data_IF_647243021287
#
_entry.id   IF_647243021287
#
_cell.length_a   1.000
_cell.length_b   1.000
_cell.length_c   1.000
_cell.angle_alpha   90.00
_cell.angle_beta   90.00
_cell.angle_gamma   90.00
#
_symmetry.space_group_name_H-M   'P 1'
#
loop_
_entity.id
_entity.type
_entity.pdbx_description
1 polymer ?
#
# COMPACT_ATOMS: atom_id res chain seq x y z
N UNK A 1 -17.39 -0.07 -12.61
CA UNK A 1 -17.10 0.45 -11.34
C UNK A 1 -17.47 0.93 -10.04
N UNK A 2 -17.81 1.24 -8.67
CA UNK A 2 -19.03 1.50 -8.08
C UNK A 2 -18.44 3.04 -7.20
N UNK A 3 -18.51 3.39 -6.87
CA UNK A 3 -18.27 4.78 -6.11
C UNK A 3 -18.86 4.41 -4.10
N UNK A 4 -19.73 3.73 -4.16
CA UNK A 4 -20.08 2.86 -2.52
C UNK A 4 -19.62 1.27 -2.44
N UNK A 5 -19.79 0.71 -1.48
CA UNK A 5 -19.77 -0.68 -1.35
C UNK A 5 -21.09 -1.08 -1.17
N UNK A 6 -21.83 -0.29 -0.44
CA UNK A 6 -23.04 -0.41 -0.58
C UNK A 6 -23.53 -0.40 1.34
N UNK A 7 -22.34 -0.39 2.10
CA UNK A 7 -22.27 -0.34 3.86
C UNK A 7 -21.71 1.24 3.89
N UNK A 8 -23.24 2.27 4.61
CA UNK A 8 -22.51 3.37 4.89
C UNK A 8 -21.47 3.64 6.16
N UNK A 9 -21.51 2.65 6.85
CA UNK A 9 -20.53 2.91 7.99
C UNK A 9 -18.83 2.52 7.75
N UNK A 10 -18.87 1.14 6.57
CA UNK A 10 -17.81 1.12 5.99
C UNK A 10 -17.30 1.74 4.85
N UNK A 11 -17.45 2.90 4.28
CA UNK A 11 -17.42 3.35 3.34
C UNK A 11 -16.92 4.90 3.93
N UNK A 12 -17.66 5.30 5.72
CA UNK A 12 -17.41 5.83 6.51
C UNK A 12 -15.73 6.18 6.27
N UNK A 13 -15.61 4.72 7.25
CA UNK A 13 -14.43 4.27 7.79
C UNK A 13 -13.05 4.30 6.65
N UNK A 14 -13.31 4.06 5.10
CA UNK A 14 -12.72 3.85 4.51
C UNK A 14 -11.89 5.11 4.09
N UNK A 15 -13.07 6.04 3.90
CA UNK A 15 -12.58 7.72 3.94
C UNK A 15 -11.93 7.92 4.99
N UNK A 16 -12.07 7.66 6.14
CA UNK A 16 -11.23 8.36 7.08
C UNK A 16 -9.98 8.07 6.65
N UNK A 17 -9.51 6.73 6.59
CA UNK A 17 -8.53 5.70 6.26
C UNK A 17 -7.63 6.42 4.86
N UNK A 18 -8.42 6.48 4.04
CA UNK A 18 -7.74 7.34 2.89
C UNK A 18 -7.09 8.86 3.16
N UNK A 19 -8.00 9.65 3.75
CA UNK A 19 -7.82 11.02 4.28
C UNK A 19 -6.48 10.75 5.13
N UNK A 20 -6.04 9.64 5.91
CA UNK A 20 -5.27 9.47 7.15
C UNK A 20 -3.92 9.22 5.60
N UNK A 21 -4.15 8.40 5.06
CA UNK A 21 -3.06 8.43 4.23
C UNK A 21 -2.86 9.08 3.45
N UNK A 22 -3.16 9.87 2.41
CA UNK A 22 -2.94 11.10 1.77
C UNK A 22 -2.46 12.11 2.96
N UNK A 23 -2.72 12.41 4.03
CA UNK A 23 -1.79 13.45 4.82
C UNK A 23 -0.34 13.01 5.29
N UNK A 24 0.02 11.64 4.68
CA UNK A 24 1.71 11.15 4.77
C UNK A 24 2.37 10.63 3.60
N UNK A 25 1.45 10.05 2.67
CA UNK A 25 1.74 9.89 1.23
C UNK A 25 1.47 11.02 0.42
N UNK A 26 2.23 11.81 -0.18
CA UNK A 26 1.83 13.49 -0.32
C UNK A 26 1.19 12.97 -2.05
N UNK A 27 0.00 12.46 -2.25
CA UNK A 27 -0.60 11.42 -3.37
C UNK A 27 -2.16 12.86 -3.62
N UNK A 28 -2.55 12.22 -4.85
CA UNK A 28 -4.19 12.68 -4.88
C UNK A 28 -4.91 11.62 -6.02
N UNK A 29 -4.60 10.86 -5.20
CA UNK A 29 -5.38 9.75 -5.94
C UNK A 29 -7.48 9.45 -6.24
N UNK A 30 -7.53 8.94 -7.32
CA UNK A 30 -9.64 8.77 -7.08
C UNK A 30 -9.25 7.20 -6.67
N UNK A 31 -11.00 7.16 -6.37
CA UNK A 31 -10.77 5.94 -5.48
C UNK A 31 -12.28 5.25 -6.42
N UNK A 32 -11.92 4.14 -6.46
CA UNK A 32 -13.05 3.09 -7.27
C UNK A 32 -13.33 1.77 -6.71
N UNK A 33 -14.41 1.16 -6.30
CA UNK A 33 -14.57 -0.31 -5.93
C UNK A 33 -15.02 -0.88 -7.08
N UNK A 34 -13.90 -2.21 -6.88
CA UNK A 34 -14.23 -2.91 -7.89
C UNK A 34 -14.72 -4.26 -7.39
N UNK A 35 -15.39 -5.65 -8.02
CA UNK A 35 -15.95 -6.33 -7.71
C UNK A 35 -14.95 -7.86 -7.85
N UNK A 36 -13.44 -7.16 -7.40
CA UNK A 36 -12.63 -8.13 -7.22
C UNK A 36 -12.05 -8.77 -5.75
N UNK A 37 -11.28 -9.78 -5.44
CA UNK A 37 -10.59 -10.58 -4.42
C UNK A 37 -9.12 -9.76 -4.45
N UNK A 38 -8.85 -8.45 -4.69
CA UNK A 38 -7.17 -7.73 -5.16
C UNK A 38 -7.78 -6.27 -4.95
N UNK A 39 -6.65 -5.30 -4.74
CA UNK A 39 -6.64 -4.19 -4.71
C UNK A 39 -5.77 -4.18 -6.31
N UNK A 40 -5.37 -2.92 -6.61
CA UNK A 40 -4.45 -2.07 -7.31
C UNK A 40 -4.73 -0.79 -7.56
N UNK A 41 -3.83 -0.17 -8.26
CA UNK A 41 -3.28 1.41 -8.30
C UNK A 41 -2.95 1.34 -10.13
N UNK A 42 -3.49 2.16 -10.99
CA UNK A 42 -3.42 2.95 -12.12
C UNK A 42 -3.14 4.21 -12.29
N UNK A 43 -1.95 4.53 -13.54
CA UNK A 43 -1.77 6.08 -13.21
C UNK A 43 -3.19 6.24 -14.31
N UNK A 44 -3.99 5.82 -14.85
CA UNK A 44 -5.41 6.45 -15.00
C UNK A 44 -5.98 7.57 -14.28
N UNK A 45 -6.76 8.35 -14.99
CA UNK A 45 -7.42 9.78 -13.88
C UNK A 45 -9.17 8.68 -13.87
N UNK A 46 -9.30 8.04 -13.50
CA UNK A 46 -11.02 7.63 -13.70
C UNK A 46 -12.03 8.56 -12.41
N UNK A 47 -11.19 9.23 -11.87
CA UNK A 47 -11.85 10.08 -11.25
C UNK A 47 -11.90 11.45 -11.44
N UNK A 48 -13.04 12.49 -11.97
CA UNK A 48 -12.55 13.81 -12.22
C UNK A 48 -11.57 14.85 -11.31
N UNK A 49 -10.52 15.69 -11.54
CA UNK A 49 -9.90 16.16 -10.68
C UNK A 49 -8.18 15.35 -9.76
N UNK A 50 -9.04 14.26 -9.83
CA UNK A 50 -7.72 13.69 -9.84
C UNK A 50 -6.09 12.97 -10.49
N UNK A 51 -5.27 12.57 -9.82
CA UNK A 51 -3.92 12.14 -10.09
C UNK A 51 -4.13 10.36 -10.38
N UNK A 52 -4.02 9.77 -11.03
CA UNK A 52 -4.43 8.24 -10.76
C UNK A 52 -5.28 7.92 -10.34
N UNK A 53 -6.08 6.74 -10.29
CA UNK A 53 -6.99 5.64 -9.75
C UNK A 53 -6.26 4.51 -8.54
N UNK A 54 -6.61 4.12 -7.51
CA UNK A 54 -6.64 3.02 -6.06
C UNK A 54 -7.78 2.49 -6.98
N UNK A 55 -8.59 1.14 -7.08
CA UNK A 55 -9.22 0.09 -7.31
C UNK A 55 -9.13 -0.77 -6.33
N UNK A 56 -10.21 -0.45 -5.29
CA UNK A 56 -10.48 -1.47 -4.26
C UNK A 56 -11.22 -2.67 -4.41
N UNK A 57 -11.00 -3.86 -4.36
CA UNK A 57 -11.73 -5.22 -4.38
C UNK A 57 -12.81 -5.31 -3.32
N UNK A 58 -13.80 -5.00 -3.36
CA UNK A 58 -14.95 -5.30 -2.38
C UNK A 58 -14.43 -6.43 -1.63
N UNK A 59 -14.14 -7.83 -2.24
CA UNK A 59 -14.23 -8.90 -1.61
C UNK A 59 -13.14 -9.38 -1.07
N UNK A 60 -11.88 -8.43 -1.23
CA UNK A 60 -10.61 -8.56 -0.70
C UNK A 60 -11.35 -7.65 0.56
N UNK A 61 -11.55 -6.26 0.81
CA UNK A 61 -11.84 -5.90 2.20
C UNK A 61 -12.55 -6.54 2.82
N UNK A 62 -13.63 -6.90 2.93
CA UNK A 62 -14.79 -7.97 3.31
C UNK A 62 -13.74 -9.13 4.24
N UNK A 63 -12.60 -9.54 3.50
CA UNK A 63 -11.99 -11.26 4.00
C UNK A 63 -11.05 -10.10 5.27
N UNK A 64 -10.73 -9.48 4.46
CA UNK A 64 -9.46 -8.65 5.70
C UNK A 64 -10.09 -7.83 6.97
N UNK A 65 -11.69 -7.39 7.00
CA UNK A 65 -12.24 -6.93 8.16
C UNK A 65 -12.61 -8.02 8.82
N UNK A 66 -12.16 -9.10 8.89
CA UNK A 66 -12.26 -10.06 9.84
C UNK A 66 -12.14 -10.04 11.25
N UNK A 67 -12.74 -9.88 12.33
CA UNK A 67 -12.62 -9.09 13.51
C UNK A 67 -11.07 -9.29 14.56
N UNK A 68 -10.49 -9.68 14.30
CA UNK A 68 -9.13 -10.21 15.03
C UNK A 68 -8.00 -9.81 14.19
N UNK A 69 -8.27 -8.74 13.20
CA UNK A 69 -6.79 -8.16 12.91
C UNK A 69 -7.24 -6.33 12.67
N UNK A 70 -8.65 -6.18 12.81
CA UNK A 70 -9.15 -4.95 12.23
C UNK A 70 -8.69 -3.93 11.36
N UNK A 71 -8.86 -3.08 11.08
CA UNK A 71 -9.23 -2.31 9.72
C UNK A 71 -7.34 -2.03 9.34
N UNK A 72 -6.48 -2.36 10.19
CA UNK A 72 -4.91 -2.00 9.91
C UNK A 72 -4.26 -2.58 8.76
N UNK A 73 -5.03 -4.09 8.28
CA UNK A 73 -4.36 -4.87 7.24
C UNK A 73 -4.88 -4.03 6.16
N UNK A 74 -6.47 -3.76 5.79
CA UNK A 74 -7.30 -3.12 4.90
C UNK A 74 -5.95 -1.51 4.89
N UNK A 75 -5.47 -0.88 6.28
CA UNK A 75 -4.85 0.52 6.01
C UNK A 75 -3.62 0.19 4.90
N UNK A 76 -3.09 -1.47 5.45
CA UNK A 76 -1.77 -1.13 4.96
C UNK A 76 -1.88 -1.71 3.42
N UNK A 77 -3.04 -2.69 2.85
CA UNK A 77 -2.96 -2.43 1.15
C UNK A 77 -3.22 -1.24 0.50
N UNK A 78 -4.20 -0.32 1.49
CA UNK A 78 -4.89 0.96 0.53
C UNK A 78 -3.11 1.95 0.48
N UNK A 79 -2.38 1.64 1.86
CA UNK A 79 -1.27 2.30 1.29
C UNK A 79 -0.23 2.08 0.67
N UNK A 80 -0.24 1.16 0.56
CA UNK A 80 0.51 0.24 -0.58
C UNK A 80 0.06 0.31 -2.13
N UNK A 81 -1.42 0.80 -2.20
CA UNK A 81 -1.66 1.20 -3.62
C UNK A 81 -1.33 2.65 -3.68
N UNK A 82 -1.64 3.09 -2.77
CA UNK A 82 -1.57 4.74 -2.75
C UNK A 82 0.13 5.11 -3.10
N UNK A 83 1.08 3.76 -2.48
CA UNK A 83 2.52 4.19 -2.90
C UNK A 83 2.72 3.73 -4.13
N UNK A 84 2.09 2.89 -5.17
CA UNK A 84 1.97 3.11 -7.07
C UNK A 84 1.30 4.57 -7.07
N UNK A 85 0.65 4.79 -6.52
CA UNK A 85 0.32 5.88 -7.49
C UNK A 85 1.36 6.92 -7.03
N UNK A 86 1.99 7.05 -5.89
CA UNK A 86 3.51 7.88 -5.78
C UNK A 86 4.51 7.50 -6.66
N UNK A 87 4.61 6.26 -6.79
CA UNK A 87 5.59 6.08 -7.76
C UNK A 87 5.14 6.50 -8.78
N UNK A 88 3.73 6.42 -9.80
CA UNK A 88 3.61 7.01 -11.32
C UNK A 88 4.07 8.30 -11.18
N UNK A 89 3.59 9.50 -10.54
CA UNK A 89 3.42 10.66 -10.34
C UNK A 89 4.95 11.67 -9.73
N UNK A 90 5.18 10.89 -8.86
CA UNK A 90 6.62 11.45 -8.03
C UNK A 90 8.18 12.10 -9.51
N UNK A 91 8.30 13.44 -9.13
CA UNK A 91 9.03 13.62 -9.59
C UNK A 91 10.79 13.33 -10.13
N UNK A 92 10.80 12.09 -8.85
CA UNK A 92 11.85 11.24 -8.51
C UNK A 92 11.96 10.38 -9.67
N UNK A 93 10.72 9.86 -10.42
CA UNK A 93 10.70 8.88 -11.53
C UNK A 93 10.80 7.43 -10.91
N UNK A 94 9.97 7.48 -9.40
CA UNK A 94 10.38 6.11 -9.29
C UNK A 94 9.86 4.74 -10.04
N UNK A 95 8.77 5.14 -10.60
CA UNK A 95 8.17 4.29 -11.74
C UNK A 95 9.49 3.41 -12.69
N UNK A 96 10.17 4.19 -13.29
CA UNK A 96 10.96 4.15 -14.55
C UNK A 96 11.83 3.46 -13.62
N UNK A 97 12.61 4.05 -12.70
CA UNK A 97 13.61 3.49 -11.88
C UNK A 97 13.67 2.60 -11.20
N UNK A 98 12.74 2.25 -11.08
CA UNK A 98 12.53 0.74 -10.59
C UNK A 98 11.95 -0.14 -11.49
N UNK A 99 12.04 0.29 -12.61
CA UNK A 99 11.73 -1.14 -13.53
C UNK A 99 12.83 -1.60 -13.72
N UNK A 100 12.35 -3.30 -14.25
CA UNK A 100 13.01 -4.13 -14.17
C UNK A 100 12.46 -5.42 -15.31
N UNK A 101 13.45 -6.67 -15.31
CA UNK A 101 12.75 -7.64 -15.70
C UNK A 101 11.25 -8.30 -14.79
N UNK A 102 10.91 -7.86 -13.79
CA UNK A 102 9.80 -7.95 -13.34
C UNK A 102 9.65 -6.62 -12.45
N UNK A 103 8.15 -7.07 -12.15
CA UNK A 103 7.55 -5.73 -11.00
C UNK A 103 8.08 -5.45 -10.00
N UNK A 104 9.03 -6.83 -9.61
CA UNK A 104 9.79 -6.81 -7.89
C UNK A 104 9.85 -5.66 -7.40
N UNK A 105 10.61 -4.67 -7.55
CA UNK A 105 11.30 -3.46 -7.10
C UNK A 105 10.23 -2.49 -7.13
N UNK A 106 8.66 -2.61 -8.00
CA UNK A 106 8.10 -1.70 -7.60
C UNK A 106 6.95 -2.02 -6.68
N UNK A 107 7.03 -3.49 -6.40
CA UNK A 107 5.96 -3.91 -5.50
C UNK A 107 6.54 -3.83 -3.96
N UNK A 108 7.76 -3.85 -3.90
CA UNK A 108 8.79 -3.78 -2.39
C UNK A 108 9.15 -2.46 -2.16
N UNK A 109 8.90 -1.70 -2.86
CA UNK A 109 9.17 -0.10 -2.60
C UNK A 109 7.88 0.40 -1.98
N UNK A 110 6.70 -0.36 -3.02
CA UNK A 110 5.13 0.10 -2.29
C UNK A 110 5.26 -0.05 -0.90
N UNK A 111 5.79 -1.59 -0.49
CA UNK A 111 5.86 -2.09 0.70
C UNK A 111 6.58 -1.01 1.54
N UNK A 112 7.97 -0.71 1.29
CA UNK A 112 8.37 0.40 2.10
C UNK A 112 7.33 1.26 2.59
N UNK A 113 6.27 1.95 1.43
CA UNK A 113 5.77 3.37 1.88
C UNK A 113 4.83 2.97 2.59
N UNK A 114 3.93 1.46 2.58
CA UNK A 114 3.30 1.08 3.75
C UNK A 114 3.93 1.01 4.91
N UNK A 115 4.75 0.42 4.86
CA UNK A 115 5.66 0.36 6.40
C UNK A 115 5.55 1.81 7.09
N UNK A 116 6.57 2.97 6.07
CA UNK A 116 6.28 4.41 6.53
C UNK A 116 4.92 4.58 7.17
N UNK A 117 3.62 4.34 6.42
CA UNK A 117 2.51 5.00 6.66
C UNK A 117 1.77 4.43 8.18
N UNK A 118 2.05 2.88 7.91
CA UNK A 118 1.80 2.52 9.24
C UNK A 118 2.22 2.99 10.49
N UNK A 119 3.61 3.15 10.55
CA UNK A 119 4.34 3.48 11.73
C UNK A 119 3.49 5.17 12.21
N UNK A 120 2.84 6.10 11.33
CA UNK A 120 2.11 7.51 11.38
C UNK A 120 0.81 6.43 11.90
N UNK A 121 0.12 5.82 11.52
CA UNK A 121 -0.54 5.48 12.41
C UNK A 121 -1.07 4.14 13.24
N UNK A 122 -0.27 3.63 13.76
CA UNK A 122 0.04 2.95 15.14
C UNK A 122 0.97 3.44 16.18
N UNK A 123 2.23 3.88 15.61
CA UNK A 123 3.25 4.47 16.61
C UNK A 123 4.11 2.79 16.63
N UNK A 124 4.95 3.15 17.34
CA UNK A 124 5.89 1.84 17.49
C UNK A 124 5.18 0.44 18.64
N UNK A 125 4.46 -0.03 18.04
CA UNK A 125 3.89 -1.41 18.72
C UNK A 125 4.17 -2.38 17.74
N UNK A 126 4.79 -3.54 18.41
CA UNK A 126 5.87 -4.45 18.03
C UNK A 126 4.66 -5.13 17.63
N UNK A 127 3.25 -5.58 18.26
CA UNK A 127 2.64 -6.54 18.53
C UNK A 127 1.28 -6.31 17.10
N UNK A 128 1.04 -4.98 17.35
CA UNK A 128 0.43 -4.59 16.04
C UNK A 128 1.25 -4.74 14.44
N UNK A 129 2.27 -4.69 14.76
CA UNK A 129 3.46 -5.01 13.56
C UNK A 129 3.58 -6.30 13.00
N UNK A 130 3.74 -7.47 14.06
CA UNK A 130 3.41 -8.65 14.07
C UNK A 130 2.24 -9.17 13.03
N UNK A 131 1.45 -8.75 13.70
CA UNK A 131 -0.33 -9.18 13.36
C UNK A 131 -0.32 -8.58 11.71
N UNK A 132 0.12 -7.22 11.59
CA UNK A 132 0.08 -6.81 10.19
C UNK A 132 1.09 -8.14 9.12
N UNK A 133 2.24 -7.44 9.37
CA UNK A 133 2.87 -9.17 8.80
C UNK A 133 2.58 -10.26 8.23
N UNK A 134 1.78 -10.99 9.73
CA UNK A 134 1.03 -12.02 9.34
C UNK A 134 -0.01 -12.20 8.41
N UNK A 135 -0.66 -11.01 8.67
CA UNK A 135 -1.98 -11.06 7.73
C UNK A 135 -1.52 -10.72 6.19
N UNK A 136 -0.53 -10.04 6.27
CA UNK A 136 -0.05 -9.68 4.82
C UNK A 136 0.65 -10.47 4.25
N UNK A 137 1.16 -11.64 4.94
CA UNK A 137 1.61 -12.89 3.81
C UNK A 137 0.78 -13.67 4.01
N UNK A 138 -0.02 -13.84 4.14
CA UNK A 138 -1.11 -14.83 4.26
C UNK A 138 -1.91 -14.30 3.05
N UNK A 139 -2.08 -12.67 3.30
CA UNK A 139 -2.86 -12.08 1.71
C UNK A 139 -1.81 -12.81 0.69
N UNK A 140 -0.70 -12.24 0.63
CA UNK A 140 0.33 -12.14 -0.45
C UNK A 140 0.65 -13.90 -1.12
N UNK A 141 0.46 -14.61 -0.55
CA UNK A 141 0.69 -16.15 -0.51
C UNK A 141 -0.15 -16.47 -1.99
N UNK A 142 -1.05 -15.72 -2.56
CA UNK A 142 -2.10 -16.05 -3.18
C UNK A 142 -1.80 -16.16 -5.05
N UNK A 143 -0.69 -15.12 -5.62
CA UNK A 143 -0.66 -15.31 -6.76
C UNK A 143 1.43 -15.47 -7.16
N UNK A 144 1.44 -16.81 -6.78
CA UNK A 144 2.92 -17.49 -7.51
C UNK A 144 2.82 -18.05 -8.68
N UNK A 145 2.28 -17.45 -9.40
CA UNK A 145 1.98 -17.75 -11.24
C UNK A 145 1.63 -17.02 -12.05
N UNK A 146 2.06 -15.00 -11.98
CA UNK A 146 1.83 -14.61 -12.98
C UNK A 146 3.08 -13.93 -13.32
N UNK A 147 3.71 -13.37 -14.06
CA UNK A 147 5.15 -12.66 -14.44
C UNK A 147 4.91 -11.19 -13.36
N UNK A 148 3.89 -11.30 -12.43
CA UNK A 148 3.38 -9.88 -11.33
C UNK A 148 4.67 -10.80 -10.16
N UNK A 149 5.77 -11.10 -10.21
CA UNK A 149 6.39 -11.56 -9.06
C UNK A 149 7.07 -9.88 -8.04
N UNK A 150 5.39 -10.29 -7.03
CA UNK A 150 5.79 -9.26 -5.93
C UNK A 150 6.71 -9.10 -5.01
N UNK A 151 7.31 -10.12 -5.39
CA UNK A 151 8.86 -10.66 -4.32
C UNK A 151 8.34 -11.73 -3.08
N UNK A 152 9.47 -12.23 -2.93
CA UNK A 152 9.00 -13.40 -1.87
C UNK A 152 8.52 -12.76 -0.49
N UNK A 153 7.56 -13.59 0.42
CA UNK A 153 7.42 -13.24 1.72
C UNK A 153 7.74 -12.61 2.56
N UNK A 154 8.98 -12.90 2.63
CA UNK A 154 10.39 -12.40 3.43
C UNK A 154 10.71 -11.21 3.05
N UNK A 155 11.30 -10.35 1.72
CA UNK A 155 11.44 -9.30 1.11
C UNK A 155 10.47 -8.18 1.42
N UNK A 156 9.57 -8.80 1.22
CA UNK A 156 7.93 -7.86 1.28
C UNK A 156 7.89 -7.35 2.95
N UNK A 157 8.46 -8.76 4.22
CA UNK A 157 8.16 -8.16 5.17
C UNK A 157 9.51 -7.26 5.39
N UNK A 158 10.23 -7.65 5.28
CA UNK A 158 11.61 -6.58 5.26
C UNK A 158 11.70 -5.28 4.60
N UNK A 159 10.96 -5.18 3.40
CA UNK A 159 10.58 -3.94 3.04
C UNK A 159 9.59 -2.75 3.78
N UNK A 160 8.35 -4.09 4.61
CA UNK A 160 7.38 -3.21 4.95
C UNK A 160 8.46 -2.20 6.59
N UNK A 161 8.83 -3.80 7.00
CA UNK A 161 9.13 -3.05 8.08
C UNK A 161 10.70 -2.59 7.94
N UNK A 162 11.47 -1.85 6.83
CA UNK A 162 12.21 -0.90 6.66
C UNK A 162 11.51 0.53 6.64
N UNK A 163 10.73 0.37 5.82
CA UNK A 163 9.22 1.71 6.20
C UNK A 163 8.92 2.45 7.16
N UNK A 164 8.23 1.42 7.96
CA UNK A 164 8.74 1.60 9.88
C UNK A 164 9.34 1.82 10.34
N UNK A 165 10.71 1.38 10.25
CA UNK A 165 11.54 1.79 10.93
C UNK A 165 11.91 3.25 10.77
N UNK A 166 11.72 4.00 9.39
CA UNK A 166 12.45 4.93 8.67
C UNK A 166 11.49 6.18 9.36
N UNK A 167 10.08 5.70 9.32
CA UNK A 167 9.06 6.67 9.95
C UNK A 167 9.42 7.08 11.55
N UNK A 168 9.78 6.01 12.21
CA UNK A 168 9.92 5.42 13.55
C UNK A 168 10.92 6.60 13.92
N UNK A 169 12.39 6.02 13.04
CA UNK A 169 13.39 7.05 13.32
C UNK A 169 13.17 8.59 12.72
N UNK A 170 11.94 8.94 12.65
CA UNK A 170 11.79 10.61 12.41
C UNK A 170 12.36 11.22 11.32
N UNK A 171 12.20 10.14 10.02
CA UNK A 171 12.79 10.92 8.73
C UNK A 171 11.69 11.12 7.93
N UNK A 172 11.76 12.03 6.90
CA UNK A 172 10.07 12.59 5.90
C UNK A 172 10.39 11.54 5.34
N UNK A 173 8.45 11.77 4.72
CA UNK A 173 7.96 10.80 3.45
C UNK A 173 9.10 10.30 2.18
N UNK A 174 9.54 11.39 2.11
CA UNK A 174 10.30 11.47 0.84
C UNK A 174 11.93 11.10 1.02
N UNK A 175 12.52 11.23 2.27
CA UNK A 175 13.56 10.73 2.30
C UNK A 175 13.59 9.08 2.68
N UNK A 176 12.44 9.02 3.26
CA UNK A 176 12.69 7.56 3.22
C UNK A 176 11.75 6.91 2.14
N UNK A 177 10.98 7.51 1.21
CA UNK A 177 11.22 7.00 -0.44
C UNK A 177 12.60 6.56 -1.16
N UNK A 178 13.87 7.84 -0.80
CA UNK A 178 14.77 7.54 -1.30
C UNK A 178 15.68 6.42 -1.17
N UNK A 179 15.78 6.32 0.18
CA UNK A 179 15.62 5.47 0.93
C UNK A 179 15.54 3.87 0.61
N UNK A 180 14.09 3.92 0.42
CA UNK A 180 13.52 2.39 0.50
C UNK A 180 13.91 2.06 -1.00
N UNK A 181 13.79 2.92 -2.09
CA UNK A 181 14.32 2.86 -3.39
C UNK A 181 15.63 1.98 -3.34
N UNK A 182 16.65 2.35 -2.91
CA UNK A 182 18.01 2.20 -3.00
C UNK A 182 17.79 0.55 -2.04
N UNK A 183 17.14 0.92 -0.92
CA UNK A 183 17.60 -0.73 -0.08
C UNK A 183 16.39 -1.45 -0.74
N UNK A 184 15.67 -1.60 -1.55
CA UNK A 184 15.21 -2.94 -2.39
C UNK A 184 16.13 -3.28 -3.42
N UNK A 185 16.47 -2.82 -3.89
CA UNK A 185 17.74 -3.34 -5.07
C UNK A 185 18.51 -4.20 -4.67
N UNK A 186 19.02 -4.04 -3.30
CA UNK A 186 19.63 -4.61 -2.61
C UNK A 186 19.27 -6.35 -1.80
N UNK A 187 17.55 -6.24 -1.90
CA UNK A 187 17.46 -7.22 -1.94
C UNK A 187 16.53 -8.97 -3.09
#
# INVERSE_FOLDING_TARGET
MKSKSGDPAFDRALIAELKRIITVIPVDPGFKFVNAKNAGATPETIVNGTKGTVLIGLRLVNELLKPSQGGITVACVLAHECGHIFQFFSADQYYERLSGPTERLRELHADVLAGYYLAKKMGSDPGAMRDVLRAFIALGAYENASPDDHGSPGQRCAALDKGYTLSLGGQTFESSAREGASYVRGL
#
